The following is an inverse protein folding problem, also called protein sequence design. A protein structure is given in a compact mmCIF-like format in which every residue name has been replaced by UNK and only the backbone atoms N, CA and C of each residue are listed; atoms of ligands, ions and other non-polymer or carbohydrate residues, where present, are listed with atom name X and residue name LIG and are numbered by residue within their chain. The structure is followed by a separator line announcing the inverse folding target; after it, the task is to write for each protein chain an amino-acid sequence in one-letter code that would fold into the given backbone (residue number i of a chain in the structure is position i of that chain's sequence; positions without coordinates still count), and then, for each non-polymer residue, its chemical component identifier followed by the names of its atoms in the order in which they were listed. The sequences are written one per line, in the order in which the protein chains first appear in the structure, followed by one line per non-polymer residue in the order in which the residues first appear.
data_IF_665618967125
#
_entry.id   IF_665618967125
#
_cell.length_a   1.000
_cell.length_b   1.000
_cell.length_c   1.000
_cell.angle_alpha   90.00
_cell.angle_beta   90.00
_cell.angle_gamma   90.00
#
_symmetry.space_group_name_H-M   'P 1'
#
loop_
_entity.id
_entity.type
_entity.pdbx_description
1 polymer ?
#
# COMPACT_ATOMS: atom_id res chain seq x y z
N UNK A 1 -3.91 -1.29 -13.61
CA UNK A 1 -4.62 -0.24 -13.33
C UNK A 1 -4.35 0.89 -14.61
N UNK A 2 -4.95 1.29 -15.30
CA UNK A 2 -5.48 2.17 -16.06
C UNK A 2 -6.34 3.13 -15.33
N UNK A 3 -5.87 4.50 -15.61
CA UNK A 3 -6.50 5.82 -15.53
C UNK A 3 -8.34 5.46 -16.51
N UNK A 4 -8.87 6.23 -15.80
CA UNK A 4 -10.44 6.49 -16.67
C UNK A 4 -10.95 7.46 -16.03
N UNK A 5 -11.45 8.36 -17.05
CA UNK A 5 -12.29 9.27 -16.52
C UNK A 5 -14.01 8.92 -17.08
N UNK A 6 -14.92 8.51 -16.09
CA UNK A 6 -16.02 8.00 -15.86
C UNK A 6 -17.03 9.18 -15.73
N UNK A 7 -18.21 9.11 -16.57
CA UNK A 7 -19.09 9.88 -16.68
C UNK A 7 -20.26 8.83 -16.13
N UNK A 8 -21.06 9.60 -15.04
CA UNK A 8 -22.10 8.81 -14.34
C UNK A 8 -23.32 10.00 -14.11
N UNK A 9 -24.99 8.65 -15.21
CA UNK A 9 -26.21 9.24 -15.25
C UNK A 9 -26.61 9.32 -13.13
N UNK A 10 -26.64 9.94 -12.79
CA UNK A 10 -26.98 9.63 -11.30
C UNK A 10 -28.41 9.64 -11.26
N UNK A 11 -29.04 8.34 -10.57
CA UNK A 11 -30.49 8.01 -10.59
C UNK A 11 -30.86 8.64 -8.97
N UNK A 12 -32.08 9.10 -9.00
CA UNK A 12 -32.44 9.55 -8.07
C UNK A 12 -32.48 8.74 -6.44
N UNK A 13 -32.07 7.27 -6.76
CA UNK A 13 -32.11 6.34 -5.85
C UNK A 13 -30.32 6.18 -5.52
N UNK A 14 -30.43 7.06 -4.06
CA UNK A 14 -28.75 7.08 -3.48
C UNK A 14 -28.00 5.47 -3.20
N UNK A 15 -28.78 4.59 -3.37
CA UNK A 15 -28.10 3.44 -2.82
C UNK A 15 -27.76 2.20 -4.48
N UNK A 16 -28.11 2.82 -5.25
CA UNK A 16 -27.91 2.17 -6.82
C UNK A 16 -27.34 2.05 -7.45
N UNK A 17 -26.51 1.14 -8.22
CA UNK A 17 -25.16 1.17 -8.77
C UNK A 17 -25.87 2.04 -10.05
N UNK A 18 -24.79 2.86 -10.32
CA UNK A 18 -24.89 4.09 -11.20
C UNK A 18 -24.44 3.80 -12.35
N UNK A 19 -25.20 4.31 -13.40
CA UNK A 19 -25.12 3.67 -14.93
C UNK A 19 -23.77 4.47 -15.57
N UNK A 20 -22.85 4.19 -16.24
CA UNK A 20 -22.09 4.90 -16.68
C UNK A 20 -22.27 5.31 -18.52
N UNK A 21 -22.28 6.67 -18.43
CA UNK A 21 -22.60 7.54 -19.63
C UNK A 21 -21.89 7.11 -20.56
N UNK A 22 -20.19 7.66 -20.13
CA UNK A 22 -19.10 7.69 -20.83
C UNK A 22 -17.49 7.24 -19.89
N UNK A 23 -17.09 6.53 -20.93
CA UNK A 23 -15.65 6.20 -20.45
C UNK A 23 -14.75 6.58 -21.82
N UNK A 24 -13.25 7.22 -20.97
CA UNK A 24 -12.74 8.35 -21.38
C UNK A 24 -11.43 7.64 -21.31
N UNK A 25 -10.31 7.21 -21.57
CA UNK A 25 -9.04 7.07 -21.79
C UNK A 25 -7.89 7.90 -21.68
N UNK A 26 -7.21 8.88 -20.67
CA UNK A 26 -6.35 10.04 -21.27
C UNK A 26 -5.45 9.49 -21.56
N UNK A 27 -4.70 10.53 -22.13
CA UNK A 27 -3.35 10.74 -23.43
C UNK A 27 -2.39 9.73 -22.38
N UNK A 28 -2.21 9.97 -21.27
CA UNK A 28 -1.15 9.18 -20.91
C UNK A 28 -1.62 7.43 -20.35
N UNK A 29 -1.16 6.84 -21.22
CA UNK A 29 -1.04 5.22 -20.87
C UNK A 29 0.14 4.90 -20.36
N UNK A 30 0.51 3.78 -19.60
CA UNK A 30 1.53 3.28 -19.61
C UNK A 30 1.61 1.86 -20.42
N UNK A 31 2.66 1.50 -20.93
CA UNK A 31 2.62 0.06 -21.93
C UNK A 31 2.71 -0.99 -20.45
N UNK A 32 2.29 -1.87 -20.32
CA UNK A 32 1.94 -3.07 -19.54
C UNK A 32 2.04 -3.70 -20.40
N UNK A 33 3.38 -4.20 -21.04
CA UNK A 33 4.11 -5.58 -21.49
C UNK A 33 5.40 -5.99 -20.22
N UNK A 34 5.72 -5.57 -19.34
CA UNK A 34 6.34 -6.40 -18.33
C UNK A 34 5.73 -6.73 -17.18
N UNK A 35 5.73 -7.87 -16.80
CA UNK A 35 5.19 -8.96 -15.65
C UNK A 35 5.28 -9.08 -14.45
N UNK A 36 6.93 -8.07 -14.31
CA UNK A 36 6.76 -7.49 -12.68
C UNK A 36 6.03 -6.47 -12.33
N UNK A 37 5.75 -5.87 -13.62
CA UNK A 37 4.64 -4.51 -13.19
C UNK A 37 3.76 -4.53 -12.33
N UNK A 38 2.95 -5.75 -13.85
CA UNK A 38 1.63 -6.01 -13.84
C UNK A 38 1.43 -7.05 -12.83
N UNK A 39 2.32 -7.54 -11.99
CA UNK A 39 1.94 -8.68 -11.06
C UNK A 39 1.86 -7.63 -9.37
N UNK A 40 2.90 -6.52 -9.69
CA UNK A 40 2.53 -5.69 -8.56
C UNK A 40 1.51 -4.42 -8.36
N UNK A 41 1.03 -4.14 -9.80
CA UNK A 41 -0.25 -3.33 -10.09
C UNK A 41 -1.10 -4.42 -9.83
N UNK A 42 -1.04 -5.54 -9.94
CA UNK A 42 -2.41 -6.59 -9.59
C UNK A 42 -2.69 -6.90 -7.49
N UNK A 43 -1.01 -7.09 -7.07
CA UNK A 43 -1.04 -6.75 -5.74
C UNK A 43 -2.11 -5.64 -4.95
N UNK A 44 -1.12 -4.56 -5.26
CA UNK A 44 -1.45 -2.97 -4.78
C UNK A 44 -3.10 -3.13 -5.13
N UNK A 45 -3.98 -3.45 -6.20
CA UNK A 45 -5.23 -3.06 -6.48
C UNK A 45 -5.99 -4.04 -5.76
N UNK A 46 -5.45 -5.50 -5.23
CA UNK A 46 -6.15 -6.51 -4.31
C UNK A 46 -6.37 -6.16 -3.04
N UNK A 47 -5.22 -5.09 -2.60
CA UNK A 47 -4.87 -4.19 -1.06
C UNK A 47 -5.62 -2.95 -1.21
N UNK A 48 -5.92 -2.62 -2.79
CA UNK A 48 -6.88 -0.99 -2.17
C UNK A 48 -8.21 -1.74 -2.09
N UNK A 49 -8.68 -2.57 -2.78
CA UNK A 49 -9.59 -3.46 -2.70
C UNK A 49 -10.79 -3.38 -1.35
N UNK A 50 -9.32 -3.94 -0.64
CA UNK A 50 -9.94 -4.08 1.20
C UNK A 50 -10.06 -3.28 1.73
N UNK A 51 -8.90 -2.71 1.80
CA UNK A 51 -8.78 -1.01 2.32
C UNK A 51 -9.20 0.40 2.19
N UNK A 52 -10.13 0.28 0.77
CA UNK A 52 -10.89 1.44 0.33
C UNK A 52 -12.48 0.64 0.49
N UNK A 53 -12.93 -0.36 0.80
CA UNK A 53 -14.17 -0.70 0.52
C UNK A 53 -15.16 0.18 1.31
N UNK A 54 -14.77 0.75 2.77
CA UNK A 54 -16.02 1.67 2.84
C UNK A 54 -15.42 3.21 3.19
N UNK A 55 -14.08 3.50 2.19
CA UNK A 55 -13.86 4.96 2.37
C UNK A 55 -14.64 5.88 1.41
N UNK A 56 -14.86 6.91 1.70
CA UNK A 56 -15.82 8.54 0.93
C UNK A 56 -14.43 9.30 0.67
N UNK A 57 -14.53 8.84 -0.66
CA UNK A 57 -13.37 9.92 -1.77
C UNK A 57 -12.21 10.43 -0.99
N UNK A 58 -11.44 10.31 -1.25
CA UNK A 58 -10.01 10.86 -0.69
C UNK A 58 -8.97 10.99 -1.45
N UNK A 59 -9.01 12.31 -2.20
CA UNK A 59 -8.77 12.89 -2.65
C UNK A 59 -6.87 12.83 -2.90
N UNK A 60 -6.53 12.22 -1.68
CA UNK A 60 -5.22 12.30 -1.41
C UNK A 60 -4.43 10.76 -1.34
N UNK A 61 -5.34 9.39 -1.44
CA UNK A 61 -5.13 8.68 -2.05
C UNK A 61 -5.03 8.58 -3.16
N UNK A 62 -5.99 8.82 -3.94
CA UNK A 62 -5.87 9.25 -5.58
C UNK A 62 -4.40 9.21 -6.00
N UNK A 63 -4.58 10.51 -5.63
CA UNK A 63 -3.23 11.22 -5.45
C UNK A 63 -1.59 10.24 -5.21
N UNK A 64 -1.69 9.61 -4.17
CA UNK A 64 -0.88 8.56 -3.86
C UNK A 64 -0.79 7.44 -4.46
N UNK A 65 -1.84 7.11 -5.31
CA UNK A 65 -2.20 5.91 -6.60
C UNK A 65 -0.96 6.39 -7.47
N UNK A 66 -1.37 7.29 -8.20
CA UNK A 66 -0.51 8.36 -9.76
C UNK A 66 0.97 8.37 -9.12
N UNK A 67 1.03 8.41 -7.62
CA UNK A 67 2.74 8.67 -7.50
C UNK A 67 3.31 7.14 -7.42
N UNK A 68 2.68 6.17 -6.74
CA UNK A 68 3.01 5.09 -6.39
C UNK A 68 3.39 4.75 -8.23
N UNK A 69 2.27 5.01 -9.07
CA UNK A 69 2.14 4.42 -10.49
C UNK A 69 3.59 4.87 -11.14
N UNK A 70 3.81 6.32 -10.91
CA UNK A 70 5.01 6.86 -11.49
C UNK A 70 6.12 5.77 -11.11
N UNK A 71 6.78 5.89 -9.59
CA UNK A 71 8.01 5.39 -9.38
C UNK A 71 7.80 4.01 -9.63
N UNK A 72 6.96 3.11 -10.10
CA UNK A 72 6.70 1.81 -10.60
C UNK A 72 7.73 1.48 -11.99
N UNK A 73 6.75 2.76 -13.37
CA UNK A 73 7.18 2.29 -14.23
C UNK A 73 8.57 3.43 -14.65
N UNK A 74 9.02 3.98 -13.30
CA UNK A 74 10.58 4.36 -13.59
C UNK A 74 11.38 3.61 -13.15
N UNK A 75 10.76 2.01 -12.79
CA UNK A 75 11.75 1.27 -12.55
C UNK A 75 11.74 0.62 -11.00
N UNK A 76 11.00 1.40 -9.89
CA UNK A 76 10.88 1.32 -8.60
C UNK A 76 10.02 -0.04 -8.16
N UNK A 77 10.29 -1.14 -8.70
CA UNK A 77 9.50 -2.37 -8.33
C UNK A 77 8.73 -2.73 -6.60
N UNK A 78 9.76 -2.22 -5.57
CA UNK A 78 9.94 -2.39 -4.64
C UNK A 78 8.76 -1.22 -4.04
N UNK A 79 8.22 -0.22 -4.66
CA UNK A 79 7.70 0.49 -4.38
C UNK A 79 5.85 1.02 -3.71
N UNK A 80 5.59 -0.50 -4.13
CA UNK A 80 4.84 -1.30 -2.98
C UNK A 80 4.77 -1.18 -1.63
N UNK A 81 5.86 -1.11 -1.13
CA UNK A 81 5.86 -1.63 0.36
C UNK A 81 5.74 0.34 0.91
N UNK A 82 6.16 1.18 0.11
CA UNK A 82 6.27 2.65 0.47
C UNK A 82 5.11 3.35 0.06
N UNK A 83 4.27 2.32 -0.76
CA UNK A 83 2.94 2.76 -1.60
C UNK A 83 1.72 2.30 0.17
N UNK A 84 2.11 1.03 0.47
CA UNK A 84 1.31 0.15 1.51
C UNK A 84 1.04 1.09 2.61
N UNK A 85 2.47 1.57 3.43
CA UNK A 85 3.01 2.43 4.25
C UNK A 85 2.14 3.47 4.22
N UNK A 86 2.38 4.41 2.90
CA UNK A 86 1.72 5.55 2.43
C UNK A 86 0.13 5.87 3.16
N UNK A 87 -0.31 4.70 2.59
CA UNK A 87 -2.03 4.46 2.71
C UNK A 87 -2.47 4.34 4.34
N UNK A 88 -1.63 3.64 4.78
CA UNK A 88 -1.80 3.27 6.39
C UNK A 88 -0.93 4.90 6.94
N UNK A 89 -0.73 5.77 6.66
CA UNK A 89 -0.40 6.83 7.02
C UNK A 89 -1.83 8.39 6.60
N UNK A 90 -2.16 8.09 5.62
CA UNK A 90 -2.95 8.98 4.58
C UNK A 90 -4.62 8.66 5.33
N UNK A 91 -4.63 7.14 5.95
CA UNK A 91 -5.73 6.83 6.58
C UNK A 91 -5.89 6.92 8.07
N UNK A 92 -4.67 7.62 9.07
CA UNK A 92 -4.39 8.12 10.19
C UNK A 92 -3.90 6.96 11.07
N UNK A 93 -3.59 5.59 10.52
CA UNK A 93 -3.01 4.33 10.90
C UNK A 93 -1.56 4.31 10.95
N UNK A 94 -0.91 5.60 10.74
CA UNK A 94 0.61 5.42 11.06
C UNK A 94 1.09 5.49 12.48
N UNK A 95 1.97 4.11 12.95
CA UNK A 95 2.81 4.19 14.02
C UNK A 95 3.26 5.46 15.30
N UNK A 96 3.55 5.53 15.95
CA UNK A 96 4.58 6.82 16.41
C UNK A 96 5.43 6.90 16.43
N UNK A 97 6.06 7.34 16.10
CA UNK A 97 7.80 7.68 16.36
C UNK A 97 8.61 7.44 17.97
N UNK A 98 9.11 6.55 18.24
CA UNK A 98 9.83 6.44 19.61
C UNK A 98 11.16 5.69 19.83
N UNK A 99 11.88 6.34 20.54
CA UNK A 99 13.55 5.87 21.24
C UNK A 99 13.59 4.26 20.76
N UNK A 100 12.16 3.35 21.50
CA UNK A 100 12.74 2.03 21.82
C UNK A 100 13.31 1.75 20.32
N UNK A 101 13.73 0.36 20.55
CA UNK A 101 14.39 -0.59 19.49
C UNK A 101 13.35 -1.41 19.12
N UNK A 102 12.49 -2.07 19.53
CA UNK A 102 11.32 -2.62 18.71
C UNK A 102 9.89 -1.98 18.73
N UNK A 103 9.35 -2.17 17.61
CA UNK A 103 7.72 -1.99 17.29
C UNK A 103 6.83 -2.80 18.00
N UNK A 104 6.09 -1.95 18.93
CA UNK A 104 4.85 -2.84 19.64
C UNK A 104 3.47 -2.56 18.05
N UNK A 105 3.36 -3.61 17.61
CA UNK A 105 2.12 -3.59 16.27
C UNK A 105 0.64 -3.16 16.92
N UNK A 106 0.32 -3.82 18.35
CA UNK A 106 -1.08 -3.16 18.54
C UNK A 106 -0.88 -2.56 19.42
N UNK A 107 0.05 -1.35 20.26
CA UNK A 107 -0.14 -0.28 20.29
C UNK A 107 0.05 0.93 19.30
N UNK A 108 1.16 0.60 18.59
CA UNK A 108 2.02 1.53 18.03
C UNK A 108 3.13 2.47 17.96
N UNK A 109 3.72 1.37 18.91
CA UNK A 109 4.80 2.50 19.88
C UNK A 109 5.81 1.86 19.35
N UNK A 110 7.11 2.13 19.98
CA UNK A 110 8.32 1.44 19.95
C UNK A 110 8.71 1.55 21.53
N UNK A 111 9.17 -0.02 21.75
CA UNK A 111 9.32 -0.60 22.93
C UNK A 111 10.85 -0.99 23.31
N UNK A 112 11.33 -1.03 24.50
CA UNK A 112 13.02 -1.38 24.70
C UNK A 112 12.97 -3.23 24.37
N UNK A 113 11.61 -3.76 24.39
CA UNK A 113 12.16 -5.33 24.90
C UNK A 113 11.37 -6.00 23.27
N UNK A 114 11.33 -7.26 22.44
CA UNK A 114 10.74 -7.58 21.99
C UNK A 114 9.24 -8.47 22.04
N UNK A 115 8.17 -8.01 21.58
CA UNK A 115 6.78 -8.50 22.01
C UNK A 115 6.27 -9.40 20.64
N UNK A 116 7.11 -8.98 19.55
CA UNK A 116 6.72 -9.83 18.31
C UNK A 116 7.87 -10.79 17.20
N UNK A 117 7.93 -11.39 16.28
CA UNK A 117 8.64 -11.95 16.01
C UNK A 117 8.41 -11.32 14.88
N UNK A 118 7.35 -10.29 13.71
CA UNK A 118 7.22 -9.60 12.90
C UNK A 118 8.15 -8.63 12.82
N UNK A 119 8.58 -8.16 13.75
CA UNK A 119 9.04 -6.36 14.80
C UNK A 119 10.34 -7.07 15.32
N UNK A 120 11.36 -7.90 14.95
CA UNK A 120 12.49 -7.70 15.86
C UNK A 120 13.22 -6.13 15.19
N UNK A 121 14.32 -5.98 15.75
CA UNK A 121 14.92 -4.88 15.87
C UNK A 121 15.52 -4.32 14.16
N UNK A 122 15.37 -5.03 13.28
CA UNK A 122 15.69 -4.72 11.25
C UNK A 122 14.89 -4.17 11.19
N UNK A 123 13.66 -4.48 11.50
CA UNK A 123 12.21 -4.48 10.58
C UNK A 123 11.91 -3.26 11.82
N UNK A 124 11.71 -3.38 12.76
CA UNK A 124 11.42 -1.97 13.13
C UNK A 124 12.15 -0.55 13.07
N UNK A 125 13.46 -1.04 13.00
CA UNK A 125 14.65 0.03 12.55
C UNK A 125 13.99 0.61 11.27
N UNK A 126 13.36 -0.08 10.26
CA UNK A 126 12.93 0.06 8.99
C UNK A 126 11.73 0.96 9.18
N UNK A 127 10.33 0.79 10.06
CA UNK A 127 9.34 1.23 10.09
C UNK A 127 9.71 2.68 10.61
N UNK A 128 10.52 2.74 11.54
CA UNK A 128 11.55 4.45 12.00
C UNK A 128 11.82 5.29 10.89
N UNK A 129 12.14 4.57 9.94
CA UNK A 129 12.65 5.46 8.70
C UNK A 129 11.54 5.48 7.78
N UNK A 130 10.45 5.02 7.57
CA UNK A 130 9.51 5.24 6.89
C UNK A 130 8.52 5.93 7.45
N UNK A 131 8.85 5.98 8.74
CA UNK A 131 8.12 7.35 9.05
C UNK A 131 8.33 8.58 9.48
N UNK A 132 9.95 8.76 9.42
CA UNK A 132 10.69 9.66 9.80
C UNK A 132 10.75 10.44 8.30
N UNK A 133 10.71 9.64 6.88
CA UNK A 133 11.25 9.95 5.85
C UNK A 133 10.43 10.90 4.92
N UNK A 134 10.83 11.97 4.40
CA UNK A 134 10.13 13.15 3.75
C UNK A 134 9.34 12.32 2.48
N UNK A 135 10.81 11.15 1.30
CA UNK A 135 10.03 10.22 0.58
C UNK A 135 10.44 9.25 1.11
N UNK A 136 9.30 8.33 1.14
CA UNK A 136 9.70 6.75 1.61
C UNK A 136 10.01 6.33 0.39
N UNK A 137 9.85 6.71 -0.61
CA UNK A 137 9.61 5.82 -2.02
C UNK A 137 11.42 5.55 -2.19
N UNK A 138 12.08 6.55 -1.96
CA UNK A 138 13.93 6.25 -2.30
C UNK A 138 14.51 5.68 -0.97
N UNK A 139 13.98 4.87 -0.24
CA UNK A 139 14.37 4.44 0.70
C UNK A 139 14.54 2.96 0.32
N UNK A 140 15.71 2.40 0.31
CA UNK A 140 16.32 1.03 -0.09
C UNK A 140 15.64 -0.23 0.77
N UNK A 141 15.05 -1.07 0.39
CA UNK A 141 14.70 -2.32 0.83
C UNK A 141 15.75 -3.54 0.51
N UNK A 142 16.57 -3.79 1.22
CA UNK A 142 17.23 -5.40 0.50
C UNK A 142 16.41 -6.02 0.35
N UNK A 143 17.26 -7.00 -0.97
CA UNK A 143 16.38 -8.34 -0.91
C UNK A 143 16.09 -9.26 0.31
N UNK A 144 16.74 -9.37 0.70
CA UNK A 144 16.23 -10.49 2.16
C UNK A 144 15.23 -9.79 2.98
N UNK A 145 14.85 -8.47 3.11
CA UNK A 145 14.52 -7.96 4.12
C UNK A 145 12.96 -7.45 3.50
N UNK A 146 12.90 -7.58 2.13
CA UNK A 146 11.85 -7.29 1.23
C UNK A 146 10.44 -7.75 2.00
N UNK A 147 10.38 -9.18 1.85
CA UNK A 147 9.62 -9.96 2.25
C UNK A 147 9.03 -9.96 3.77
N UNK A 148 9.86 -9.89 4.88
CA UNK A 148 9.53 -9.58 6.18
C UNK A 148 8.63 -8.20 6.45
N UNK A 149 9.69 -7.29 6.15
CA UNK A 149 8.80 -6.22 5.92
C UNK A 149 7.60 -5.93 5.72
N UNK A 150 7.31 -6.25 4.06
CA UNK A 150 5.81 -6.97 4.19
C UNK A 150 4.74 -7.84 4.32
N UNK A 151 5.53 -8.60 5.16
CA UNK A 151 5.10 -9.34 6.26
C UNK A 151 4.30 -8.78 7.43
N UNK A 152 5.55 -7.70 7.72
CA UNK A 152 5.08 -6.92 8.96
C UNK A 152 4.14 -6.14 8.64
N UNK A 153 3.95 -5.46 7.28
CA UNK A 153 2.97 -4.85 6.88
C UNK A 153 1.60 -4.97 6.79
N UNK A 154 1.34 -6.26 6.48
CA UNK A 154 0.06 -7.40 6.53
C UNK A 154 0.00 -7.17 7.77
N UNK A 155 0.71 -7.72 8.88
CA UNK A 155 0.52 -7.86 10.34
C UNK A 155 -0.08 -6.80 10.75
N UNK A 156 0.56 -5.58 10.66
CA UNK A 156 -0.26 -4.66 11.03
C UNK A 156 -1.42 -4.42 10.40
N UNK A 157 -1.58 -4.30 9.19
CA UNK A 157 -3.18 -3.93 8.80
C UNK A 157 -4.21 -4.89 9.28
N UNK A 158 -4.10 -6.09 9.76
CA UNK A 158 -4.79 -7.23 10.13
C UNK A 158 -5.11 -6.96 11.65
N UNK A 159 -4.16 -6.24 12.51
CA UNK A 159 -4.35 -5.95 13.90
C UNK A 159 -5.27 -4.71 13.52
N UNK A 160 -5.23 -3.28 12.66
CA UNK A 160 -5.80 -1.98 12.87
C UNK A 160 -6.79 -1.81 11.58
N UNK A 161 -7.12 -2.47 10.58
CA UNK A 161 -7.88 -2.48 10.09
C UNK A 161 -9.13 -3.57 9.62
N UNK A 162 -10.36 -3.78 10.80
CA UNK A 162 -11.23 -4.85 10.63
C UNK A 162 -11.86 -5.34 9.32
N UNK A 163 -11.72 -6.64 8.58
CA UNK A 163 -11.74 -7.08 7.91
C UNK A 163 -10.57 -7.43 6.72
N UNK A 164 -9.38 -7.14 7.52
CA UNK A 164 -8.47 -7.16 6.20
C UNK A 164 -8.27 -8.68 6.35
N UNK A 165 -7.37 -9.52 5.49
CA UNK A 165 -6.80 -10.69 5.21
C UNK A 165 -5.80 -10.06 4.20
N UNK A 166 -4.92 -11.27 4.03
CA UNK A 166 -4.04 -11.14 3.02
C UNK A 166 -4.13 -11.39 2.02
N UNK A 167 -3.86 -10.23 1.19
CA UNK A 167 -4.14 -10.46 -0.60
C UNK A 167 -4.05 -12.00 -1.00
N UNK A 168 -4.48 -12.27 -1.70
CA UNK A 168 -4.04 -14.00 -2.44
C UNK A 168 -2.80 -13.48 -3.33
N UNK A 169 -2.85 -12.05 -4.07
CA UNK A 169 -1.61 -11.83 -4.15
C UNK A 169 -0.28 -11.50 -3.83
N UNK A 170 -0.35 -12.24 -2.78
CA UNK A 170 0.91 -11.86 -2.12
C UNK A 170 1.96 -12.73 -1.82
N UNK A 171 1.57 -14.05 -2.54
CA UNK A 171 2.18 -15.09 -3.09
C UNK A 171 2.92 -14.84 -4.43
N UNK A 172 1.95 -14.15 -5.46
CA UNK A 172 2.28 -13.71 -6.59
C UNK A 172 3.86 -13.01 -6.49
N UNK A 173 3.49 -11.80 -5.56
CA UNK A 173 4.83 -11.07 -5.34
C UNK A 173 6.11 -11.17 -4.48
N UNK A 174 6.02 -12.29 -4.04
CA UNK A 174 7.31 -13.07 -3.33
C UNK A 174 7.96 -13.85 -4.38
N UNK A 175 6.83 -14.39 -5.05
CA UNK A 175 7.64 -15.04 -6.14
C UNK A 175 8.63 -14.39 -7.21
N UNK A 176 8.26 -13.21 -7.23
CA UNK A 176 8.98 -12.57 -8.70
C UNK A 176 10.01 -12.36 -8.08
N UNK A 177 10.84 -11.94 -6.62
CA UNK A 177 11.91 -11.96 -6.31
C UNK A 177 12.90 -12.88 -5.70
N UNK A 178 12.19 -14.21 -6.50
CA UNK A 178 13.76 -15.07 -5.79
C UNK A 178 13.99 -15.24 -6.96
#
# INVERSE_FOLDING_TARGET
MNLLQISIVQKRNSGAIQNVSRIEMPAQHYAFDEVKINTVLMFVADFLNQVLRNETSQNSIYIEIERFTHELFAGNYDAYAAFIFRVLKLQGLSPLYGEGHFMDAEDGNFVTEQSSTYFDEEISGIWKKFIQAENVYSIPLGRRIRGTFLDSLMMYYKIHFSGFHEPHSLEIIQQIYE
#
